data_IF_537639030053
#
_entry.id   IF_537639030053
#
_cell.length_a   1.000
_cell.length_b   1.000
_cell.length_c   1.000
_cell.angle_alpha   90.00
_cell.angle_beta   90.00
_cell.angle_gamma   90.00
#
_symmetry.space_group_name_H-M   'P 1'
#
loop_
_entity.id
_entity.type
_entity.pdbx_description
1 polymer ?
#
# COMPACT_ATOMS: atom_id res chain seq x y z
N UNK A 1 18.02 8.44 -5.32
CA UNK A 1 17.77 9.68 -5.59
C UNK A 1 18.80 10.94 -5.42
N UNK A 2 18.36 12.07 -5.91
CA UNK A 2 19.99 12.68 -5.40
C UNK A 2 19.44 14.17 -4.63
N UNK A 3 19.94 14.39 -3.97
CA UNK A 3 19.38 15.51 -2.57
C UNK A 3 19.71 16.79 -3.13
N UNK A 4 19.01 17.67 -3.26
CA UNK A 4 18.96 18.78 -3.98
C UNK A 4 19.84 20.06 -2.93
N UNK A 5 18.81 19.71 -1.58
CA UNK A 5 19.18 20.61 -0.64
C UNK A 5 18.10 20.11 1.03
N UNK A 6 19.04 20.32 1.76
CA UNK A 6 18.26 19.75 3.33
C UNK A 6 17.77 21.54 3.73
N UNK A 7 16.88 21.24 4.62
CA UNK A 7 15.86 22.26 5.26
C UNK A 7 15.90 21.46 7.10
N UNK A 8 16.24 22.69 8.02
CA UNK A 8 16.34 22.83 9.50
C UNK A 8 15.65 23.47 9.72
N UNK A 9 15.12 23.10 10.95
CA UNK A 9 14.36 24.52 12.06
C UNK A 9 14.62 23.83 13.47
N UNK A 10 15.49 24.93 14.09
CA UNK A 10 15.95 24.36 15.57
C UNK A 10 14.54 25.31 16.70
N UNK A 11 14.14 26.29 16.01
CA UNK A 11 13.10 27.00 17.06
C UNK A 11 11.90 27.45 15.87
N UNK A 12 11.03 27.75 16.65
CA UNK A 12 9.57 28.64 16.20
C UNK A 12 9.64 29.65 15.18
N UNK A 13 9.31 29.88 13.89
CA UNK A 13 9.49 30.79 12.99
C UNK A 13 11.19 30.89 12.77
N UNK A 14 12.12 30.45 12.72
CA UNK A 14 13.29 29.89 12.39
C UNK A 14 13.85 29.01 11.72
N UNK A 15 14.20 29.17 10.25
CA UNK A 15 14.27 28.05 9.54
C UNK A 15 15.79 28.14 8.56
N UNK A 16 16.39 27.07 8.44
CA UNK A 16 17.47 27.25 7.49
C UNK A 16 17.36 26.30 6.21
N UNK A 17 17.75 26.69 5.16
CA UNK A 17 18.34 26.18 3.80
C UNK A 17 19.56 26.04 3.28
N UNK A 18 19.58 25.01 3.17
CA UNK A 18 21.01 24.81 2.67
C UNK A 18 20.98 23.86 1.15
N UNK A 19 21.56 24.41 0.01
CA UNK A 19 21.27 24.35 -1.04
C UNK A 19 22.67 23.66 -1.65
N UNK A 20 22.38 22.54 -2.46
CA UNK A 20 23.44 21.53 -2.83
C UNK A 20 23.76 21.34 -4.25
N UNK A 21 22.82 21.32 -4.88
CA UNK A 21 22.07 20.78 -6.20
C UNK A 21 20.68 21.47 -7.40
N UNK A 22 20.96 22.82 -6.88
CA UNK A 22 20.10 23.90 -8.05
C UNK A 22 21.07 23.81 -9.21
N UNK A 23 20.24 23.65 -10.16
CA UNK A 23 20.71 23.85 -11.64
C UNK A 23 20.51 25.02 -12.71
N UNK A 24 19.49 25.82 -11.85
CA UNK A 24 19.02 26.94 -12.82
C UNK A 24 20.52 27.88 -13.65
N UNK A 25 19.74 28.63 -14.55
CA UNK A 25 20.93 29.77 -15.22
C UNK A 25 21.15 30.46 -14.71
N UNK A 26 22.04 30.82 -13.97
CA UNK A 26 22.91 31.77 -12.81
C UNK A 26 22.83 31.46 -11.75
N UNK A 27 22.43 30.53 -11.32
CA UNK A 27 22.43 29.26 -9.74
C UNK A 27 23.93 29.96 -9.51
N UNK A 28 23.68 30.69 -7.92
CA UNK A 28 25.02 30.54 -7.34
C UNK A 28 25.94 29.93 -6.74
N UNK A 29 27.04 29.93 -6.57
CA UNK A 29 28.17 28.61 -5.96
C UNK A 29 27.12 28.15 -4.54
N UNK A 30 26.96 26.91 -4.85
CA UNK A 30 26.66 25.72 -3.71
C UNK A 30 27.58 25.52 -2.85
N UNK A 31 27.03 24.68 -2.23
CA UNK A 31 28.39 23.29 -1.30
C UNK A 31 27.88 21.94 -1.95
N UNK A 32 29.11 21.54 -2.29
CA UNK A 32 29.21 20.41 -2.55
C UNK A 32 28.62 19.31 -1.51
N UNK A 33 28.20 17.82 -2.05
CA UNK A 33 27.38 16.83 -0.87
C UNK A 33 28.61 16.70 -0.15
N UNK A 34 30.28 16.29 -0.47
CA UNK A 34 30.94 16.03 0.36
C UNK A 34 31.75 16.94 1.31
N UNK A 35 31.24 17.99 1.30
CA UNK A 35 31.34 19.15 2.50
C UNK A 35 30.05 19.35 3.31
N UNK A 36 29.18 18.66 2.58
CA UNK A 36 27.81 18.78 4.03
C UNK A 36 27.77 17.63 4.54
N UNK A 37 28.17 16.51 3.85
CA UNK A 37 27.75 15.11 4.43
C UNK A 37 28.43 14.85 5.99
N UNK A 38 29.70 15.43 6.07
CA UNK A 38 30.42 15.23 7.20
C UNK A 38 29.37 15.40 8.44
N UNK A 39 28.94 16.78 8.61
CA UNK A 39 28.10 17.92 9.47
C UNK A 39 26.80 17.24 9.50
N UNK A 40 25.94 16.62 8.76
CA UNK A 40 25.02 15.77 8.41
C UNK A 40 24.94 14.48 9.30
N UNK A 41 26.63 13.61 8.83
CA UNK A 41 26.07 13.20 10.06
C UNK A 41 26.79 13.01 11.61
N UNK A 42 27.55 14.10 11.18
CA UNK A 42 27.65 14.68 13.49
C UNK A 42 26.35 14.68 14.00
N UNK A 43 24.91 15.43 13.32
CA UNK A 43 23.97 15.42 14.07
C UNK A 43 22.90 14.42 13.90
N UNK A 44 22.75 14.13 12.66
CA UNK A 44 22.02 13.04 12.48
C UNK A 44 22.08 11.75 13.12
N UNK A 45 23.63 11.41 13.30
CA UNK A 45 23.89 10.19 13.49
C UNK A 45 24.40 9.81 14.97
N UNK A 46 24.04 11.11 15.71
CA UNK A 46 24.26 11.36 17.44
C UNK A 46 22.92 10.80 18.29
N UNK A 47 22.85 9.98 18.86
CA UNK A 47 21.86 8.93 19.39
C UNK A 47 20.90 10.53 20.04
N UNK A 48 21.72 11.38 21.10
CA UNK A 48 20.99 12.11 22.41
C UNK A 48 20.28 13.54 21.13
N UNK A 49 20.22 13.71 20.30
CA UNK A 49 19.22 14.14 19.29
C UNK A 49 18.08 13.79 19.13
N UNK A 50 17.08 14.54 19.23
CA UNK A 50 15.72 14.13 18.95
C UNK A 50 15.54 15.11 17.43
N UNK A 51 14.88 14.04 16.53
CA UNK A 51 14.83 14.11 15.10
C UNK A 51 13.13 14.68 14.58
N UNK A 52 12.60 15.04 14.37
CA UNK A 52 11.37 15.68 13.99
C UNK A 52 11.02 15.90 12.21
N UNK A 53 10.20 15.00 11.75
CA UNK A 53 9.80 15.05 10.34
C UNK A 53 8.55 15.26 10.20
N UNK A 54 7.97 14.68 8.81
CA UNK A 54 6.85 14.27 7.81
C UNK A 54 7.22 13.50 7.26
N UNK A 55 6.82 11.80 7.34
CA UNK A 55 7.52 11.28 6.68
C UNK A 55 8.65 11.12 6.53
N UNK A 56 8.89 10.70 7.93
CA UNK A 56 10.68 10.42 7.78
C UNK A 56 11.54 8.95 7.10
N UNK A 57 10.38 8.25 6.85
CA UNK A 57 10.72 7.33 6.31
C UNK A 57 11.48 7.32 4.96
N UNK A 58 10.63 8.49 4.49
CA UNK A 58 11.32 9.10 2.80
C UNK A 58 12.49 9.71 2.94
N UNK A 59 12.99 10.66 4.05
CA UNK A 59 14.18 11.25 4.10
C UNK A 59 14.88 9.93 4.61
N UNK A 60 14.73 9.03 5.29
CA UNK A 60 15.51 8.14 5.85
C UNK A 60 16.63 6.85 5.07
N UNK A 61 15.47 6.95 3.96
CA UNK A 61 15.96 5.89 2.70
C UNK A 61 16.78 6.94 2.20
N UNK A 62 16.58 8.09 1.88
CA UNK A 62 17.52 8.96 0.98
C UNK A 62 18.81 8.99 1.84
N UNK A 63 18.60 8.95 2.95
CA UNK A 63 19.94 9.77 3.90
C UNK A 63 20.88 8.63 3.82
N UNK A 64 20.09 7.02 3.69
CA UNK A 64 21.07 5.97 4.21
C UNK A 64 21.51 5.80 2.35
N UNK A 65 20.91 5.94 1.52
CA UNK A 65 21.51 5.67 -0.05
C UNK A 65 22.59 6.77 0.07
N UNK A 66 22.93 7.55 0.41
CA UNK A 66 23.90 8.81 0.56
C UNK A 66 25.04 8.66 1.95
N UNK A 67 25.02 7.08 2.55
CA UNK A 67 25.47 6.74 3.76
C UNK A 67 25.89 7.10 4.65
N UNK A 68 24.35 7.92 5.22
CA UNK A 68 24.08 8.57 6.23
C UNK A 68 23.02 7.71 7.07
N UNK A 69 23.25 7.33 8.05
CA UNK A 69 22.25 6.42 9.29
C UNK A 69 21.89 7.09 10.54
N UNK A 70 20.63 7.75 10.40
CA UNK A 70 19.52 8.78 11.27
C UNK A 70 19.62 7.67 12.72
N UNK A 71 20.24 8.13 13.86
CA UNK A 71 20.36 7.39 14.97
C UNK A 71 19.20 8.53 15.99
N UNK A 72 18.92 7.35 17.46
CA UNK A 72 18.20 8.07 18.52
C UNK A 72 17.07 8.83 18.08
N UNK A 73 16.35 9.16 18.85
CA UNK A 73 14.84 9.04 19.07
C UNK A 73 14.40 10.18 17.58
N UNK A 74 13.19 10.05 17.37
CA UNK A 74 13.01 10.35 16.05
C UNK A 74 10.93 10.56 16.04
N UNK A 75 10.51 12.13 15.43
CA UNK A 75 9.10 11.98 15.83
C UNK A 75 8.72 12.38 14.54
N UNK A 76 7.64 11.70 14.01
CA UNK A 76 6.96 11.81 12.67
C UNK A 76 6.05 12.21 12.71
N UNK A 77 5.64 13.54 12.83
CA UNK A 77 3.79 14.25 12.46
C UNK A 77 3.02 13.85 11.65
N UNK A 78 3.45 12.73 10.57
CA UNK A 78 2.47 12.19 9.96
C UNK A 78 1.76 11.04 10.74
N UNK A 79 2.42 10.58 11.17
CA UNK A 79 2.19 9.07 12.30
C UNK A 79 1.72 9.51 13.46
N UNK A 80 2.04 10.29 14.44
CA UNK A 80 1.63 11.21 15.64
C UNK A 80 0.28 11.48 14.54
N UNK A 81 -0.32 12.30 13.51
CA UNK A 81 -1.60 12.60 13.48
C UNK A 81 -2.16 11.28 12.64
N UNK A 82 -2.18 10.48 12.40
CA UNK A 82 -2.97 8.92 12.54
C UNK A 82 -3.17 8.34 13.59
N UNK A 83 -2.16 8.44 14.79
CA UNK A 83 -2.42 7.69 15.54
C UNK A 83 -3.92 8.29 16.12
N UNK A 84 -3.58 9.69 16.24
CA UNK A 84 -4.81 10.60 16.88
C UNK A 84 -5.78 10.26 16.42
N UNK A 85 -5.73 10.68 14.60
CA UNK A 85 -7.29 10.41 13.78
C UNK A 85 -6.78 9.85 12.36
N UNK A 86 -7.39 8.08 12.27
CA UNK A 86 -7.13 7.43 11.93
C UNK A 86 -7.82 7.49 10.16
N UNK A 87 -8.60 7.89 10.38
CA UNK A 87 -9.62 8.01 9.33
C UNK A 87 -10.06 9.86 8.51
N UNK A 88 -9.35 10.45 9.35
CA UNK A 88 -8.36 11.63 8.42
C UNK A 88 -8.22 11.82 6.86
N UNK A 89 -8.84 12.74 6.07
CA UNK A 89 -8.86 12.80 5.12
C UNK A 89 -7.44 12.88 4.41
N UNK A 90 -6.49 13.42 5.15
CA UNK A 90 -4.78 13.80 4.94
C UNK A 90 -4.15 13.79 5.48
N UNK A 91 -2.91 13.18 5.69
CA UNK A 91 -2.24 12.92 7.12
C UNK A 91 -1.18 13.69 6.74
N UNK A 92 -0.62 14.44 5.29
CA UNK A 92 0.00 15.34 4.71
C UNK A 92 0.42 16.74 5.29
N UNK A 93 1.32 17.04 5.82
CA UNK A 93 1.75 18.55 6.41
C UNK A 93 0.97 19.42 5.86
N UNK A 94 0.68 19.76 4.57
CA UNK A 94 0.02 20.57 3.87
C UNK A 94 -0.78 20.90 4.14
N UNK A 95 -2.05 19.55 4.81
CA UNK A 95 -3.21 19.21 5.06
C UNK A 95 -3.42 19.67 6.53
N UNK A 96 -2.28 19.35 7.52
CA UNK A 96 -2.20 19.28 8.88
C UNK A 96 -1.51 20.83 9.29
N UNK A 97 -0.89 21.51 8.29
CA UNK A 97 -0.74 22.43 8.78
C UNK A 97 -2.13 24.00 8.50
N UNK A 98 -2.68 23.20 7.55
CA UNK A 98 -4.04 24.31 7.55
C UNK A 98 -4.86 24.37 8.59
N UNK A 99 -5.12 22.66 9.40
CA UNK A 99 -6.27 22.10 10.11
C UNK A 99 -5.76 23.01 11.40
N UNK A 100 -4.74 22.36 11.53
CA UNK A 100 -3.90 23.08 13.11
C UNK A 100 -3.21 24.03 13.56
N UNK A 101 -2.61 24.69 12.03
CA UNK A 101 -2.12 26.65 12.73
C UNK A 101 -3.14 27.36 11.74
N UNK A 102 -4.05 26.83 10.69
CA UNK A 102 -4.53 27.75 10.04
C UNK A 102 -3.95 28.96 9.11
N UNK A 103 -2.62 28.13 8.52
CA UNK A 103 -1.80 28.22 7.66
C UNK A 103 -1.89 27.32 6.30
N UNK A 104 -2.10 28.17 5.39
CA UNK A 104 -2.10 27.58 3.67
C UNK A 104 -0.29 27.48 3.92
N UNK A 105 0.30 26.40 3.50
CA UNK A 105 1.68 25.62 2.72
C UNK A 105 1.86 26.07 1.64
N UNK A 106 2.59 26.55 0.96
CA UNK A 106 2.23 26.51 -0.54
C UNK A 106 2.57 24.44 -1.60
N UNK A 107 2.24 24.58 -2.48
CA UNK A 107 2.09 23.03 -2.82
C UNK A 107 3.33 23.00 -3.41
N UNK A 108 3.79 21.92 -3.55
CA UNK A 108 5.01 21.28 -4.56
C UNK A 108 4.80 21.62 -6.23
N UNK A 109 3.55 20.74 -6.44
CA UNK A 109 3.00 21.85 -7.57
C UNK A 109 2.83 23.02 -8.29
N UNK A 110 2.55 23.97 -6.95
CA UNK A 110 2.95 25.42 -7.17
C UNK A 110 4.37 26.40 -7.24
N UNK A 111 5.68 25.45 -6.86
CA UNK A 111 6.91 25.85 -6.74
C UNK A 111 7.13 25.03 -7.90
N UNK A 112 7.42 24.17 -8.55
CA UNK A 112 8.07 23.64 -9.23
C UNK A 112 7.55 23.69 -11.17
N UNK A 113 5.87 24.18 -10.58
CA UNK A 113 4.92 23.91 -11.92
C UNK A 113 4.37 22.52 -12.34
N UNK A 114 3.43 22.43 -13.84
CA UNK A 114 3.15 21.87 -14.28
C UNK A 114 4.02 20.63 -15.05
N UNK A 115 5.11 20.85 -15.10
CA UNK A 115 5.93 20.04 -16.16
C UNK A 115 6.04 18.67 -16.20
N UNK A 116 6.11 17.21 -16.38
CA UNK A 116 6.10 16.41 -16.46
C UNK A 116 7.46 15.28 -15.78
N UNK A 117 8.21 16.59 -15.20
CA UNK A 117 10.21 16.02 -15.20
C UNK A 117 10.21 17.15 -14.06
N UNK A 118 9.22 18.05 -13.50
CA UNK A 118 9.79 19.65 -12.74
C UNK A 118 10.14 19.53 -11.26
N UNK A 119 11.29 19.59 -11.50
CA UNK A 119 12.41 18.79 -10.03
C UNK A 119 12.73 20.53 -9.52
N UNK A 120 12.99 20.47 -7.92
CA UNK A 120 13.05 21.63 -7.06
C UNK A 120 14.35 21.74 -7.44
N UNK A 121 15.28 21.25 -8.12
CA UNK A 121 16.54 21.37 -8.48
C UNK A 121 16.69 22.87 -9.72
N UNK A 122 15.57 23.01 -10.37
CA UNK A 122 15.62 23.99 -11.41
C UNK A 122 14.61 25.18 -10.82
N UNK A 123 14.53 25.16 -9.15
CA UNK A 123 13.39 26.42 -9.09
C UNK A 123 14.77 26.95 -8.23
N UNK A 124 14.74 28.54 -8.08
CA UNK A 124 15.49 29.90 -7.54
C UNK A 124 15.46 29.38 -6.24
N UNK A 125 16.82 29.26 -5.22
CA UNK A 125 17.29 28.70 -4.38
C UNK A 125 16.56 29.67 -2.64
N UNK A 126 16.14 31.08 -3.18
CA UNK A 126 15.10 31.79 -2.57
C UNK A 126 13.47 31.16 -2.13
N UNK A 127 13.37 30.77 -3.41
CA UNK A 127 11.77 29.58 -3.13
C UNK A 127 11.45 28.25 -2.78
N UNK A 128 13.42 28.01 -2.83
CA UNK A 128 12.97 26.69 -2.73
C UNK A 128 13.11 26.61 -1.05
N UNK A 129 14.55 27.41 -0.29
CA UNK A 129 14.26 28.24 1.19
C UNK A 129 13.19 28.48 1.51
N UNK A 130 12.54 29.39 1.36
CA UNK A 130 11.04 29.49 1.77
C UNK A 130 10.21 28.30 1.40
N UNK A 131 9.87 27.77 0.56
CA UNK A 131 9.26 26.26 0.62
C UNK A 131 9.79 25.12 2.07
N UNK A 132 11.26 24.71 1.24
CA UNK A 132 11.60 23.92 2.47
C UNK A 132 11.74 24.32 3.77
N UNK A 133 12.26 25.56 4.06
CA UNK A 133 12.25 25.48 5.62
C UNK A 133 11.03 26.29 5.79
N UNK A 134 9.98 26.70 5.62
CA UNK A 134 8.57 26.24 6.12
C UNK A 134 7.61 24.59 6.34
N UNK A 135 8.77 23.84 5.61
CA UNK A 135 7.90 22.22 5.60
C UNK A 135 8.77 22.22 6.93
N UNK A 136 10.39 22.52 7.17
CA UNK A 136 10.62 22.18 8.26
C UNK A 136 10.27 22.70 9.77
N UNK A 137 9.96 23.95 9.86
CA UNK A 137 9.25 24.99 10.44
C UNK A 137 7.83 24.19 11.23
N UNK A 138 7.07 24.24 10.32
CA UNK A 138 5.98 23.71 10.35
C UNK A 138 5.90 22.45 11.17
N UNK A 139 6.44 21.55 10.97
CA UNK A 139 7.17 20.74 11.71
C UNK A 139 7.27 20.35 12.71
N UNK A 140 7.98 21.26 13.55
CA UNK A 140 8.54 21.59 14.68
C UNK A 140 7.30 22.40 15.58
N UNK A 141 6.23 23.28 14.91
CA UNK A 141 5.05 23.51 15.53
C UNK A 141 3.87 22.41 15.56
N UNK A 142 4.00 21.92 15.08
CA UNK A 142 3.02 20.43 14.55
C UNK A 142 3.62 19.22 15.65
N UNK A 143 5.07 19.21 16.30
CA UNK A 143 5.17 18.44 17.15
C UNK A 143 4.84 18.51 18.60
N UNK A 144 4.87 20.03 18.90
CA UNK A 144 4.40 20.34 20.32
C UNK A 144 3.28 19.93 20.31
N UNK A 145 2.18 19.95 19.27
CA UNK A 145 0.59 20.02 19.24
C UNK A 145 0.45 18.87 19.37
N UNK A 146 1.22 18.08 18.57
CA UNK A 146 0.55 16.09 18.59
C UNK A 146 1.07 15.97 20.26
N UNK A 147 2.32 15.95 20.37
CA UNK A 147 3.13 15.82 21.75
C UNK A 147 1.82 15.44 22.61
N UNK A 148 1.58 16.83 23.03
CA UNK A 148 0.57 17.41 23.94
C UNK A 148 -1.26 16.11 23.83
N UNK A 149 -1.49 16.73 22.56
CA UNK A 149 -2.96 15.30 21.66
C UNK A 149 -2.27 14.34 22.57
N UNK A 150 -1.05 13.41 22.31
CA UNK A 150 -0.83 11.94 22.32
C UNK A 150 -0.75 11.53 24.13
N UNK A 151 -0.17 12.77 24.35
CA UNK A 151 -0.26 12.54 26.07
C UNK A 151 -1.60 12.29 26.94
N UNK A 152 -2.71 13.08 26.02
CA UNK A 152 -4.09 13.08 26.88
C UNK A 152 -4.80 12.35 26.34
N UNK A 153 -4.56 11.88 24.69
CA UNK A 153 -5.24 10.61 24.19
C UNK A 153 -4.90 8.98 25.18
N UNK A 154 -3.79 9.24 25.70
CA UNK A 154 -2.78 8.45 26.07
C UNK A 154 -2.49 7.13 24.65
N UNK A 155 -1.91 8.01 23.76
CA UNK A 155 -1.38 7.42 22.91
C UNK A 155 0.29 7.42 22.56
N UNK A 156 0.77 7.97 23.61
CA UNK A 156 2.46 7.87 23.92
C UNK A 156 2.81 6.51 23.25
N UNK A 157 2.05 5.72 23.82
CA UNK A 157 3.29 3.93 23.99
C UNK A 157 3.08 3.49 22.48
N UNK A 158 1.62 3.86 22.54
CA UNK A 158 1.64 3.32 20.81
C UNK A 158 2.44 4.26 19.47
N UNK A 159 2.57 5.26 19.70
CA UNK A 159 3.60 6.32 19.06
C UNK A 159 4.53 5.76 19.24
N UNK A 160 5.62 5.90 20.64
CA UNK A 160 7.06 5.52 20.99
C UNK A 160 6.85 4.31 20.47
N UNK A 161 6.68 2.71 21.35
CA UNK A 161 7.06 2.01 21.16
C UNK A 161 6.51 0.65 19.97
N UNK A 162 5.62 1.28 19.03
CA UNK A 162 5.06 0.16 18.11
C UNK A 162 5.00 1.13 16.80
N UNK A 163 4.71 2.52 16.94
CA UNK A 163 4.60 3.14 15.29
C UNK A 163 5.70 3.91 14.89
N UNK A 164 6.35 4.68 15.64
CA UNK A 164 7.83 4.98 15.72
C UNK A 164 9.08 4.03 15.29
N UNK A 165 9.00 3.13 16.29
CA UNK A 165 10.21 1.96 16.09
C UNK A 165 10.08 1.10 14.94
N UNK A 166 8.62 1.13 13.92
CA UNK A 166 8.45 0.22 13.02
C UNK A 166 8.69 1.54 11.77
N UNK A 167 8.74 2.38 11.97
CA UNK A 167 9.67 3.64 10.49
C UNK A 167 10.97 2.82 10.15
N UNK A 168 12.16 2.64 10.85
CA UNK A 168 13.20 2.24 10.06
C UNK A 168 13.33 0.50 9.78
N UNK A 169 12.50 -0.23 9.95
CA UNK A 169 12.33 -1.60 9.75
C UNK A 169 11.32 -1.56 8.31
N UNK A 170 10.89 -0.77 8.07
CA UNK A 170 9.79 -0.65 6.91
C UNK A 170 10.53 0.16 6.07
N UNK A 171 11.71 1.06 6.19
CA UNK A 171 12.57 1.22 5.19
C UNK A 171 13.57 0.21 5.00
N UNK A 172 13.94 0.03 5.82
CA UNK A 172 15.17 -1.49 5.20
C UNK A 172 14.33 -2.26 4.70
N UNK A 173 12.91 -2.87 4.72
CA UNK A 173 12.31 -3.96 4.17
C UNK A 173 12.26 -2.88 2.54
N UNK A 174 11.82 -2.10 2.42
CA UNK A 174 11.78 -1.22 1.33
C UNK A 174 13.06 -1.42 0.82
N UNK A 175 13.80 -0.80 1.37
CA UNK A 175 15.28 -1.15 0.64
C UNK A 175 16.05 -2.22 0.22
N UNK A 176 15.51 -3.35 1.00
CA UNK A 176 16.02 -4.85 0.83
C UNK A 176 15.13 -5.22 -0.35
N UNK A 177 13.89 -5.05 -0.62
CA UNK A 177 13.21 -4.77 -1.66
C UNK A 177 12.83 -6.94 -1.65
N UNK A 178 12.13 -7.12 -2.77
CA UNK A 178 12.29 -9.08 -3.30
C UNK A 178 13.48 -9.29 -4.58
N UNK A 179 13.42 -10.45 -4.71
CA UNK A 179 14.10 -10.65 -6.12
C UNK A 179 13.11 -11.34 -7.02
N UNK A 180 13.20 -10.82 -8.15
CA UNK A 180 12.26 -11.32 -8.94
C UNK A 180 12.58 -11.76 -10.33
N UNK A 181 12.30 -13.23 -10.59
CA UNK A 181 12.77 -14.03 -12.18
C UNK A 181 11.72 -13.21 -13.16
N UNK A 182 12.76 -12.09 -14.14
CA UNK A 182 12.52 -11.87 -14.85
C UNK A 182 11.70 -12.47 -16.06
N UNK A 183 12.92 -12.89 -16.30
CA UNK A 183 12.49 -14.27 -17.31
C UNK A 183 10.89 -14.99 -17.27
N UNK A 184 11.06 -15.14 -16.16
CA UNK A 184 9.94 -16.49 -16.02
C UNK A 184 8.85 -15.62 -15.80
N UNK A 185 8.87 -14.43 -15.88
CA UNK A 185 7.60 -13.07 -15.32
C UNK A 185 7.28 -13.04 -17.15
N UNK A 186 8.77 -12.75 -17.80
CA UNK A 186 7.85 -12.39 -19.32
C UNK A 186 7.68 -14.11 -19.91
N UNK A 187 8.03 -14.91 -19.64
CA UNK A 187 7.28 -16.77 -20.12
C UNK A 187 5.16 -16.88 -19.59
N UNK A 188 5.37 -15.85 -18.66
CA UNK A 188 3.89 -15.77 -17.61
C UNK A 188 3.04 -14.67 -18.45
N UNK A 189 3.92 -13.68 -19.20
CA UNK A 189 3.24 -12.53 -19.68
C UNK A 189 2.69 -13.30 -21.21
N UNK A 190 3.64 -13.28 -21.85
CA UNK A 190 3.34 -13.82 -22.94
C UNK A 190 2.20 -15.31 -22.93
N UNK A 191 2.27 -16.06 -22.04
CA UNK A 191 1.45 -17.16 -21.68
C UNK A 191 -0.29 -16.62 -21.60
N UNK A 192 0.05 -15.25 -20.92
CA UNK A 192 -1.37 -15.40 -20.33
C UNK A 192 -1.89 -13.87 -21.56
N UNK A 193 -1.15 -13.62 -21.89
CA UNK A 193 -1.93 -12.86 -23.54
C UNK A 193 -2.44 -13.61 -24.53
N UNK A 194 -1.45 -14.77 -24.88
CA UNK A 194 -2.27 -15.92 -25.62
C UNK A 194 -3.27 -16.39 -25.01
N UNK A 195 -3.69 -16.77 -23.89
CA UNK A 195 -4.88 -17.22 -23.43
C UNK A 195 -6.03 -16.53 -23.45
N UNK A 196 -5.95 -15.05 -23.03
CA UNK A 196 -6.59 -13.81 -23.24
C UNK A 196 -7.23 -13.82 -24.70
N UNK A 197 -6.11 -13.78 -25.82
CA UNK A 197 -6.65 -13.37 -26.87
C UNK A 197 -7.56 -14.68 -27.44
N UNK A 198 -7.24 -15.67 -27.02
CA UNK A 198 -8.13 -17.01 -27.21
C UNK A 198 -9.38 -16.47 -26.52
N UNK A 199 -9.40 -16.36 -25.46
CA UNK A 199 -10.73 -16.02 -25.08
C UNK A 199 -11.47 -15.21 -25.47
N UNK A 200 -11.10 -14.72 -26.26
CA UNK A 200 -11.42 -13.09 -27.12
C UNK A 200 -12.33 -12.96 -27.63
N UNK A 201 -11.55 -14.08 -28.88
CA UNK A 201 -12.46 -14.55 -29.84
C UNK A 201 -13.49 -15.34 -29.52
N UNK A 202 -13.23 -16.21 -28.78
CA UNK A 202 -14.42 -17.05 -27.98
C UNK A 202 -15.82 -15.65 -27.73
N UNK A 203 -15.40 -14.92 -27.20
CA UNK A 203 -16.56 -14.25 -26.71
C UNK A 203 -17.30 -12.91 -27.92
N UNK A 204 -15.79 -12.98 -28.61
CA UNK A 204 -16.69 -12.72 -30.48
C UNK A 204 -17.28 -12.94 -31.23
N UNK A 205 -17.40 -14.86 -30.97
CA UNK A 205 -17.97 -15.43 -31.61
C UNK A 205 -19.98 -15.79 -30.91
N UNK A 206 -19.50 -15.68 -29.32
CA UNK A 206 -20.46 -15.78 -28.83
C UNK A 206 -21.36 -14.39 -29.30
N UNK A 207 -20.53 -13.18 -29.17
CA UNK A 207 -21.53 -12.14 -29.14
C UNK A 207 -21.68 -11.75 -30.19
N UNK A 208 -20.98 -12.31 -31.63
CA UNK A 208 -21.47 -11.94 -32.84
C UNK A 208 -21.13 -10.17 -33.52
N UNK A 209 -20.29 -10.19 -32.49
CA UNK A 209 -19.19 -8.77 -32.94
C UNK A 209 -18.42 -8.70 -32.12
N UNK A 210 -17.40 -7.39 -32.18
CA UNK A 210 -16.13 -7.17 -31.47
C UNK A 210 -16.52 -6.20 -31.17
N UNK A 211 -16.06 -5.99 -29.77
CA UNK A 211 -16.24 -4.60 -28.81
C UNK A 211 -14.86 -4.40 -27.60
N UNK A 212 -15.09 -3.74 -27.15
CA UNK A 212 -13.84 -3.90 -26.09
C UNK A 212 -14.65 -3.93 -24.34
N UNK A 213 -13.81 -5.58 -24.18
CA UNK A 213 -13.74 -6.09 -23.22
C UNK A 213 -13.75 -5.82 -22.12
N UNK A 214 -12.98 -4.92 -21.78
CA UNK A 214 -12.75 -3.55 -20.64
C UNK A 214 -13.85 -3.07 -20.30
N UNK A 215 -14.54 -2.21 -21.33
CA UNK A 215 -15.33 -1.19 -21.46
C UNK A 215 -16.78 -1.90 -20.81
N UNK A 216 -17.51 -1.89 -19.55
CA UNK A 216 -18.61 -1.64 -18.77
C UNK A 216 -19.92 -1.72 -19.65
N UNK A 217 -19.66 -0.26 -20.28
CA UNK A 217 -21.20 0.14 -21.17
C UNK A 217 -21.86 -0.69 -22.20
N UNK A 218 -19.90 -1.49 -22.91
CA UNK A 218 -20.18 -1.98 -24.08
C UNK A 218 -20.48 -3.25 -23.47
N UNK A 219 -19.71 -3.91 -22.80
CA UNK A 219 -20.14 -5.43 -22.07
C UNK A 219 -21.95 -5.22 -21.67
N UNK A 220 -22.66 -4.26 -21.15
CA UNK A 220 -24.11 -4.05 -20.51
C UNK A 220 -24.75 -4.18 -22.12
N UNK A 221 -24.32 -4.01 -22.86
CA UNK A 221 -25.52 -3.52 -24.19
C UNK A 221 -25.16 -5.23 -24.61
N UNK A 222 -24.08 -5.60 -25.04
CA UNK A 222 -24.28 -7.34 -25.54
C UNK A 222 -24.98 -7.84 -24.43
N UNK A 223 -24.41 -8.00 -23.07
CA UNK A 223 -25.43 -9.14 -22.50
C UNK A 223 -26.81 -8.89 -22.89
N UNK A 224 -27.27 -7.40 -21.95
CA UNK A 224 -28.73 -7.00 -21.63
C UNK A 224 -29.61 -6.43 -22.59
N UNK A 225 -28.95 -6.11 -24.20
CA UNK A 225 -29.88 -6.03 -24.71
C UNK A 225 -29.53 -6.99 -25.84
N UNK A 226 -28.61 -6.97 -26.63
CA UNK A 226 -28.60 -7.93 -27.51
C UNK A 226 -28.67 -9.36 -27.27
N UNK A 227 -28.48 -9.67 -26.29
CA UNK A 227 -28.22 -11.49 -25.58
C UNK A 227 -29.29 -11.48 -24.79
N UNK A 228 -29.89 -10.34 -24.73
CA UNK A 228 -31.23 -10.68 -23.60
C UNK A 228 -31.52 -11.56 -22.37
N UNK A 229 -29.99 -11.32 -21.74
CA UNK A 229 -30.11 -11.37 -20.59
C UNK A 229 -30.50 -11.05 -19.57
N UNK A 230 -30.83 -11.31 -18.15
CA UNK A 230 -31.37 -11.02 -17.32
C UNK A 230 -31.26 -10.06 -16.42
N UNK A 231 -31.63 -8.79 -16.09
CA UNK A 231 -30.78 -7.61 -15.60
C UNK A 231 -31.21 -8.34 -13.88
N UNK A 232 -30.42 -8.48 -13.53
CA UNK A 232 -29.91 -8.57 -11.95
C UNK A 232 -29.70 -7.30 -10.81
N UNK A 233 -29.19 -6.39 -11.07
CA UNK A 233 -28.35 -5.42 -10.59
C UNK A 233 -28.63 -4.30 -11.35
N UNK A 234 -28.81 -3.25 -11.02
CA UNK A 234 -28.62 -1.51 -11.33
C UNK A 234 -28.06 -1.01 -10.73
N UNK A 235 -26.73 -0.25 -11.21
CA UNK A 235 -26.28 0.80 -10.52
C UNK A 235 -26.72 2.44 -11.07
N UNK A 236 -26.14 3.46 -10.75
CA UNK A 236 -26.28 4.79 -11.28
C UNK A 236 -25.36 5.30 -12.70
N UNK A 237 -24.68 3.75 -12.93
CA UNK A 237 -24.07 4.32 -14.09
C UNK A 237 -25.09 3.84 -15.61
N UNK A 238 -25.59 2.54 -15.01
CA UNK A 238 -26.09 1.78 -15.81
C UNK A 238 -26.32 0.12 -14.74
N UNK A 239 -26.55 -1.23 -16.22
CA UNK A 239 -26.75 -2.52 -15.72
C UNK A 239 -25.20 -3.05 -15.18
N UNK A 240 -25.11 -3.70 -14.01
CA UNK A 240 -23.78 -3.99 -13.16
C UNK A 240 -23.43 -5.34 -14.38
N UNK A 241 -22.37 -5.27 -14.62
CA UNK A 241 -21.80 -6.47 -15.14
C UNK A 241 -20.39 -6.77 -14.20
N UNK A 242 -20.53 -6.79 -12.93
CA UNK A 242 -19.49 -6.80 -11.61
C UNK A 242 -20.17 -8.49 -11.40
N UNK A 243 -18.70 -9.17 -10.54
CA UNK A 243 -18.15 -10.72 -10.45
C UNK A 243 -19.50 -11.29 -10.30
N UNK A 244 -19.95 -10.97 -9.08
CA UNK A 244 -20.99 -11.54 -8.91
C UNK A 244 -22.59 -11.43 -9.63
N UNK A 245 -23.04 -10.64 -10.54
CA UNK A 245 -23.69 -10.76 -11.52
C UNK A 245 -23.20 -11.58 -12.61
N UNK A 246 -21.97 -11.53 -13.08
CA UNK A 246 -21.85 -12.52 -13.81
C UNK A 246 -21.45 -13.69 -13.58
N UNK A 247 -21.42 -14.01 -12.41
CA UNK A 247 -21.49 -16.01 -11.72
C UNK A 247 -22.43 -16.11 -11.80
N UNK A 248 -23.54 -15.28 -11.61
CA UNK A 248 -25.38 -15.37 -11.42
C UNK A 248 -25.72 -16.17 -13.19
N UNK A 249 -25.04 -15.06 -13.94
CA UNK A 249 -25.56 -15.07 -15.12
C UNK A 249 -25.04 -16.33 -15.83
N UNK A 250 -23.94 -16.58 -15.29
CA UNK A 250 -23.31 -18.03 -16.04
C UNK A 250 -24.20 -19.41 -16.40
N UNK A 251 -25.06 -19.45 -15.24
CA UNK A 251 -25.58 -20.39 -15.13
C UNK A 251 -26.67 -20.24 -16.18
N UNK A 252 -26.62 -19.02 -17.29
CA UNK A 252 -28.03 -18.73 -18.11
C UNK A 252 -27.06 -18.82 -19.31
N UNK A 253 -25.89 -18.23 -19.26
CA UNK A 253 -25.28 -17.99 -20.80
C UNK A 253 -23.31 -18.09 -20.87
N UNK A 254 -23.01 -18.78 -21.33
CA UNK A 254 -21.65 -19.52 -21.23
C UNK A 254 -20.78 -17.98 -21.30
N UNK A 255 -20.86 -17.26 -21.95
CA UNK A 255 -20.25 -15.97 -22.28
C UNK A 255 -19.59 -15.05 -21.19
N UNK A 256 -20.42 -15.40 -19.99
CA UNK A 256 -20.41 -14.60 -18.93
C UNK A 256 -19.02 -15.39 -17.93
N UNK A 257 -18.92 -16.60 -18.08
CA UNK A 257 -18.14 -17.17 -17.42
C UNK A 257 -16.56 -16.99 -18.62
N UNK A 258 -16.63 -16.88 -19.63
CA UNK A 258 -15.62 -16.15 -20.09
C UNK A 258 -15.27 -15.10 -20.09
N UNK A 259 -16.47 -13.91 -20.40
CA UNK A 259 -15.98 -12.56 -19.34
C UNK A 259 -15.34 -12.46 -18.28
N UNK A 260 -15.33 -13.59 -17.10
CA UNK A 260 -15.13 -13.69 -15.75
C UNK A 260 -13.82 -14.53 -16.49
N UNK A 261 -13.10 -14.99 -16.47
CA UNK A 261 -12.24 -15.47 -16.93
C UNK A 261 -10.93 -14.40 -17.62
N UNK A 262 -11.33 -13.95 -18.91
CA UNK A 262 -10.64 -12.68 -19.78
C UNK A 262 -10.28 -11.85 -18.46
N UNK A 263 -11.83 -11.33 -17.85
CA UNK A 263 -11.51 -10.14 -16.63
C UNK A 263 -10.49 -10.59 -15.72
N UNK A 264 -10.14 -11.72 -15.22
CA UNK A 264 -9.10 -12.38 -14.04
C UNK A 264 -8.05 -12.30 -14.88
N UNK A 265 -7.86 -12.68 -15.89
CA UNK A 265 -6.44 -13.08 -16.75
C UNK A 265 -6.03 -11.38 -17.56
N UNK A 266 -6.62 -10.56 -17.36
CA UNK A 266 -6.51 -9.16 -17.74
C UNK A 266 -6.34 -8.24 -16.55
N UNK A 267 -6.77 -8.48 -15.86
CA UNK A 267 -6.55 -8.13 -14.28
C UNK A 267 -4.63 -8.26 -13.93
N UNK A 268 -4.43 -9.88 -14.06
CA UNK A 268 -3.18 -10.67 -13.09
C UNK A 268 -2.14 -9.86 -14.40
N UNK A 269 -2.32 -9.85 -15.55
CA UNK A 269 -1.56 -9.23 -16.46
C UNK A 269 -1.53 -7.72 -16.34
N UNK A 270 -2.32 -6.98 -16.61
CA UNK A 270 -1.99 -5.84 -16.07
C UNK A 270 -1.58 -5.20 -14.81
N UNK A 271 -1.95 -5.96 -13.71
CA UNK A 271 -2.21 -5.19 -12.57
C UNK A 271 -0.90 -5.58 -11.67
N UNK A 272 -0.41 -6.72 -11.90
CA UNK A 272 0.72 -7.68 -11.25
C UNK A 272 2.03 -7.92 -12.41
N UNK A 273 1.65 -8.43 -13.64
CA UNK A 273 2.61 -9.27 -14.53
C UNK A 273 3.48 -7.66 -15.07
N UNK A 274 2.87 -6.95 -15.41
CA UNK A 274 2.94 -5.25 -16.50
C UNK A 274 3.68 -4.38 -15.42
N UNK A 275 3.06 -4.45 -14.46
CA UNK A 275 3.61 -3.84 -13.43
C UNK A 275 4.64 -4.00 -12.80
N UNK A 276 5.31 -5.69 -11.91
CA UNK A 276 6.26 -6.14 -11.56
C UNK A 276 7.38 -5.60 -12.71
N UNK A 277 7.15 -5.91 -13.91
CA UNK A 277 8.74 -5.76 -15.20
C UNK A 277 8.89 -4.55 -14.75
N UNK A 278 7.96 -3.55 -15.26
CA UNK A 278 7.79 -2.26 -15.19
C UNK A 278 9.17 -1.72 -13.64
N UNK A 279 8.46 -1.78 -12.73
CA UNK A 279 9.23 -1.80 -11.65
C UNK A 279 10.51 -2.57 -10.78
N UNK A 280 10.53 -3.77 -11.30
CA UNK A 280 11.82 -4.03 -11.56
C UNK A 280 13.17 -3.53 -11.57
N UNK A 281 14.14 -2.91 -10.12
CA UNK A 281 15.67 -2.57 -10.41
C UNK A 281 16.22 -3.50 -11.58
N UNK A 282 16.99 -2.79 -12.54
CA UNK A 282 17.34 -3.07 -13.79
C UNK A 282 19.23 -4.18 -13.25
N UNK A 283 20.05 -3.27 -12.08
CA UNK A 283 20.93 -3.71 -11.40
C UNK A 283 20.49 -4.63 -10.42
N UNK A 284 19.80 -4.85 -9.16
CA UNK A 284 19.50 -5.64 -8.14
C UNK A 284 19.06 -6.96 -8.71
N UNK A 285 17.59 -6.88 -9.52
CA UNK A 285 16.65 -7.66 -9.99
C UNK A 285 15.91 -7.21 -9.23
N UNK A 286 15.46 -6.42 -7.91
CA UNK A 286 14.94 -6.85 -7.04
C UNK A 286 13.66 -5.64 -7.54
N UNK A 287 12.35 -6.63 -6.52
CA UNK A 287 10.98 -4.96 -7.05
C UNK A 287 10.86 -4.08 -4.93
N UNK A 288 10.97 -3.23 -5.04
CA UNK A 288 10.94 -2.43 -4.05
C UNK A 288 9.30 -1.90 -3.65
N UNK A 289 8.82 -2.40 -3.09
CA UNK A 289 7.22 -1.70 -2.90
C UNK A 289 7.16 -0.71 -1.62
N UNK A 290 6.49 0.33 -1.85
CA UNK A 290 6.30 0.99 -0.76
C UNK A 290 5.32 0.69 0.50
N UNK A 291 5.20 0.59 1.64
CA UNK A 291 4.74 0.19 2.69
C UNK A 291 3.84 1.34 3.27
N UNK A 292 2.64 1.82 3.43
CA UNK A 292 2.09 3.09 4.15
C UNK A 292 1.34 2.77 5.54
N UNK A 293 2.32 3.11 6.66
CA UNK A 293 1.83 3.00 7.73
C UNK A 293 0.73 3.46 7.96
N UNK A 294 0.19 4.79 7.83
CA UNK A 294 -0.98 5.85 7.96
C UNK A 294 -2.26 5.45 6.38
N UNK A 295 -2.19 4.16 6.19
CA UNK A 295 -2.84 4.54 4.67
C UNK A 295 -4.20 3.51 4.91
N UNK A 296 -4.28 2.82 5.91
CA UNK A 296 -5.87 2.63 6.36
C UNK A 296 -6.08 2.81 7.32
N UNK A 297 -7.28 2.81 7.78
CA UNK A 297 -8.45 2.96 9.25
C UNK A 297 -8.56 2.02 10.26
N UNK A 298 -7.61 1.12 10.37
CA UNK A 298 -7.68 -0.10 10.89
C UNK A 298 -6.54 -0.59 11.92
N UNK A 299 -5.17 0.52 11.17
CA UNK A 299 -3.91 0.62 11.50
C UNK A 299 -3.22 -0.91 10.86
N UNK A 300 -4.31 -1.29 9.76
CA UNK A 300 -3.12 -2.24 8.80
C UNK A 300 -2.27 -1.33 7.65
N UNK A 301 -0.67 -1.92 7.59
CA UNK A 301 -0.39 -1.29 6.53
C UNK A 301 -1.05 -1.43 5.58
N UNK A 302 -0.82 -0.70 4.37
CA UNK A 302 -0.86 -1.07 2.80
C UNK A 302 0.21 -0.89 2.21
N UNK A 303 0.20 -1.07 0.60
CA UNK A 303 1.23 -1.35 0.16
C UNK A 303 0.66 -0.88 -1.34
N UNK A 304 1.84 -0.34 -2.30
CA UNK A 304 1.86 0.21 -3.20
C UNK A 304 3.53 0.14 -3.89
N UNK A 305 3.14 0.54 -6.16
CA UNK A 305 4.43 0.22 -6.52
C UNK A 305 5.31 -0.91 -6.32
N UNK A 306 4.31 -2.41 -6.36
CA UNK A 306 3.32 -2.82 -6.44
C UNK A 306 2.95 -2.95 -5.31
N UNK A 307 1.73 -3.03 -5.38
CA UNK A 307 0.55 -3.94 -4.18
C UNK A 307 1.06 -5.15 -4.16
N UNK A 308 2.13 -5.60 -3.14
CA UNK A 308 2.83 -7.06 -2.78
C UNK A 308 1.50 -7.67 -1.99
N UNK A 309 0.85 -7.20 -1.26
CA UNK A 309 -0.41 -7.74 -0.23
C UNK A 309 -1.67 -8.31 -1.13
N UNK A 310 -1.94 -7.71 -2.29
CA UNK A 310 -3.24 -8.19 -2.77
C UNK A 310 -2.92 -8.95 -4.00
N UNK A 311 -1.02 -9.88 -4.35
CA UNK A 311 -1.08 -10.60 -5.32
C UNK A 311 -2.07 -12.02 -4.79
N UNK A 312 -3.08 -12.83 -5.58
CA UNK A 312 -3.83 -13.60 -5.57
C UNK A 312 -3.28 -14.78 -5.53
N UNK A 313 -3.98 -15.70 -4.22
CA UNK A 313 -2.76 -16.65 -3.38
C UNK A 313 -3.95 -18.03 -3.84
N UNK A 314 -4.80 -17.80 -4.07
CA UNK A 314 -5.85 -19.35 -4.21
C UNK A 314 -6.02 -19.75 -5.58
N UNK A 315 -5.98 -18.99 -6.63
CA UNK A 315 -6.16 -19.52 -7.95
C UNK A 315 -4.67 -20.13 -8.42
N UNK A 316 -5.27 -21.03 -9.39
CA UNK A 316 -3.40 -21.42 -9.93
C UNK A 316 -3.03 -19.97 -10.71
N UNK A 317 -3.53 -19.69 -11.56
CA UNK A 317 -2.87 -17.95 -12.17
C UNK A 317 -1.95 -17.51 -10.87
N UNK A 318 -2.87 -16.95 -10.16
CA UNK A 318 -2.28 -16.30 -8.85
C UNK A 318 -0.69 -16.76 -8.42
N UNK A 319 -1.10 -18.05 -8.44
CA UNK A 319 0.26 -19.07 -7.99
C UNK A 319 1.42 -18.54 -8.99
N UNK A 320 1.22 -18.52 -10.61
CA UNK A 320 1.90 -18.45 -11.34
C UNK A 320 2.74 -17.14 -11.53
N UNK A 321 2.14 -16.06 -10.65
CA UNK A 321 2.77 -14.42 -10.42
C UNK A 321 3.40 -14.92 -9.41
N UNK A 322 3.41 -15.74 -8.50
CA UNK A 322 4.30 -15.91 -7.40
C UNK A 322 5.56 -16.89 -6.95
N UNK A 323 5.38 -17.67 -8.10
CA UNK A 323 6.98 -18.53 -8.82
C UNK A 323 7.92 -17.48 -8.95
N UNK A 324 7.57 -16.11 -9.95
CA UNK A 324 8.18 -15.26 -9.95
C UNK A 324 9.15 -14.68 -8.68
N UNK A 325 8.28 -14.72 -7.89
CA UNK A 325 9.62 -13.92 -6.66
C UNK A 325 10.71 -15.38 -5.94
N UNK A 326 11.29 -14.68 -5.93
CA UNK A 326 12.70 -16.15 -5.92
C UNK A 326 13.50 -16.15 -4.47
N UNK A 327 14.12 -16.76 -3.80
CA UNK A 327 15.32 -16.38 -3.18
C UNK A 327 16.93 -16.14 -4.23
N UNK A 328 17.84 -15.57 -3.86
CA UNK A 328 19.07 -15.80 -4.15
C UNK A 328 20.02 -17.03 -4.17
N UNK A 329 21.09 -17.04 -4.65
CA UNK A 329 21.51 -18.73 -4.91
C UNK A 329 21.81 -18.89 -3.02
N UNK A 330 21.89 -19.85 -2.52
CA UNK A 330 22.40 -20.43 -1.22
C UNK A 330 21.31 -19.70 -0.15
N UNK A 331 20.41 -19.26 -0.85
CA UNK A 331 19.34 -19.03 0.45
C UNK A 331 17.59 -19.81 0.10
N UNK A 332 16.92 -19.43 1.16
CA UNK A 332 15.28 -19.53 0.35
C UNK A 332 14.23 -18.63 1.04
N UNK A 333 13.28 -19.06 0.68
CA UNK A 333 11.90 -18.01 1.14
C UNK A 333 11.32 -19.18 2.39
N UNK A 334 11.35 -17.83 3.65
CA UNK A 334 10.57 -18.36 4.39
C UNK A 334 9.16 -17.42 4.55
N UNK A 335 7.79 -18.51 5.29
CA UNK A 335 6.54 -17.81 4.70
C UNK A 335 6.23 -17.70 7.08
N UNK A 336 6.18 -17.16 7.15
CA UNK A 336 5.65 -17.42 8.73
C UNK A 336 4.24 -15.83 8.44
N UNK A 337 3.23 -17.11 9.09
CA UNK A 337 1.97 -16.41 9.04
C UNK A 337 0.83 -16.37 9.81
N UNK A 338 0.46 -15.43 10.83
CA UNK A 338 -0.12 -15.77 12.12
C UNK A 338 -1.96 -16.81 11.73
N UNK A 339 -1.95 -17.97 12.08
CA UNK A 339 -3.13 -18.73 12.27
C UNK A 339 -4.27 -17.99 12.57
N UNK A 340 -5.04 -17.55 11.76
CA UNK A 340 -6.29 -16.77 11.93
C UNK A 340 -6.50 -15.72 13.46
N UNK A 341 -5.45 -15.14 13.26
CA UNK A 341 -5.32 -13.69 14.04
C UNK A 341 -6.42 -13.28 14.78
N UNK A 342 -7.27 -12.62 14.04
CA UNK A 342 -8.60 -11.85 13.74
C UNK A 342 -9.83 -12.88 14.62
N UNK A 343 -9.62 -14.24 14.90
CA UNK A 343 -10.68 -14.84 15.03
C UNK A 343 -10.13 -15.37 16.68
N UNK A 344 -8.62 -15.10 16.77
CA UNK A 344 -7.71 -15.47 18.19
C UNK A 344 -8.12 -14.38 19.00
N UNK A 345 -8.13 -12.93 18.48
CA UNK A 345 -8.50 -12.07 18.32
C UNK A 345 -9.83 -11.84 19.32
N UNK A 346 -11.11 -12.06 18.57
CA UNK A 346 -12.38 -12.29 18.74
C UNK A 346 -12.37 -12.72 19.81
N UNK A 347 -11.89 -14.47 20.14
CA UNK A 347 -12.10 -15.07 21.57
C UNK A 347 -11.73 -14.70 22.44
N UNK A 348 -10.84 -13.95 21.87
CA UNK A 348 -9.90 -13.47 23.44
C UNK A 348 -11.01 -12.12 24.06
N UNK A 349 -11.02 -11.23 23.26
CA UNK A 349 -12.10 -9.97 23.44
C UNK A 349 -13.43 -10.61 23.91
N UNK A 350 -14.45 -11.30 23.08
CA UNK A 350 -15.37 -12.03 23.59
C UNK A 350 -15.71 -12.55 24.91
N UNK A 351 -14.37 -13.33 25.47
CA UNK A 351 -14.42 -14.41 26.27
C UNK A 351 -15.04 -15.51 26.39
N UNK A 352 -15.25 -16.13 24.97
CA UNK A 352 -15.87 -17.08 24.76
C UNK A 352 -15.66 -18.56 24.99
N UNK A 353 -16.41 -19.44 25.97
CA UNK A 353 -15.34 -20.37 26.63
C UNK A 353 -15.34 -21.39 25.66
N UNK A 354 -16.49 -21.57 24.03
CA UNK A 354 -16.41 -22.08 23.44
C UNK A 354 -15.37 -22.07 22.36
N UNK A 355 -15.35 -20.64 21.79
CA UNK A 355 -14.23 -20.28 20.64
C UNK A 355 -12.77 -20.43 21.68
N UNK A 356 -12.74 -20.00 22.46
CA UNK A 356 -11.25 -20.18 23.09
C UNK A 356 -11.23 -22.23 23.58
N UNK A 357 -11.85 -22.70 23.88
CA UNK A 357 -11.86 -23.97 23.87
C UNK A 357 -10.92 -24.43 22.40
N UNK A 358 -11.99 -24.41 21.70
CA UNK A 358 -11.56 -24.79 20.44
C UNK A 358 -10.54 -24.39 19.95
N UNK A 359 -10.05 -23.53 19.78
CA UNK A 359 -8.48 -22.67 19.65
C UNK A 359 -7.14 -23.49 20.51
N UNK A 360 -8.02 -23.75 22.19
CA UNK A 360 -6.70 -24.40 22.81
C UNK A 360 -6.39 -26.09 22.54
N UNK A 361 -7.93 -26.96 22.01
CA UNK A 361 -8.09 -27.67 21.65
C UNK A 361 -7.24 -28.44 20.03
N UNK A 362 -6.72 -27.08 19.49
CA UNK A 362 -6.33 -27.06 18.10
C UNK A 362 -7.04 -27.54 16.76
N UNK A 363 -8.84 -27.34 17.47
CA UNK A 363 -9.50 -27.90 16.46
C UNK A 363 -9.87 -26.65 15.34
N UNK A 364 -10.39 -27.51 14.34
CA UNK A 364 -10.45 -26.01 13.43
C UNK A 364 -12.06 -25.32 13.56
N UNK A 365 -12.12 -24.17 13.91
CA UNK A 365 -12.71 -22.92 14.18
C UNK A 365 -14.47 -23.15 13.84
N UNK A 366 -13.93 -23.03 11.97
CA UNK A 366 -15.09 -23.47 10.85
C UNK A 366 -16.20 -24.52 11.76
N UNK A 367 -15.45 -25.63 11.38
CA UNK A 367 -15.98 -27.04 11.77
C UNK A 367 -16.30 -26.75 12.91
N UNK A 368 -16.25 -26.69 13.99
CA UNK A 368 -16.61 -26.21 15.86
C UNK A 368 -17.84 -25.46 15.64
N UNK A 369 -17.82 -24.07 15.10
CA UNK A 369 -18.83 -23.50 14.73
C UNK A 369 -20.10 -23.98 14.02
N UNK A 370 -19.74 -24.50 12.98
CA UNK A 370 -20.59 -25.16 11.98
C UNK A 370 -21.62 -26.57 12.93
N UNK A 371 -20.59 -27.12 13.63
CA UNK A 371 -21.20 -28.22 14.64
C UNK A 371 -22.22 -27.93 15.33
N UNK A 372 -21.78 -26.63 16.38
CA UNK A 372 -23.03 -26.02 17.24
C UNK A 372 -24.01 -25.13 16.49
N UNK A 373 -23.90 -24.64 14.99
CA UNK A 373 -24.96 -23.78 14.56
C UNK A 373 -25.96 -25.05 13.96
N UNK A 374 -25.46 -26.21 13.63
CA UNK A 374 -26.33 -27.00 12.86
C UNK A 374 -26.33 -28.02 14.01
N UNK A 375 -26.20 -28.24 14.79
CA UNK A 375 -26.40 -29.08 16.33
C UNK A 375 -26.25 -30.63 15.74
N UNK A 376 -24.52 -30.86 15.23
CA UNK A 376 -24.16 -32.10 14.84
C UNK A 376 -23.11 -32.32 15.34
N UNK A 377 -22.32 -33.12 15.35
CA UNK A 377 -20.67 -33.38 15.70
C UNK A 377 -19.76 -33.09 14.47
N UNK A 378 -18.34 -32.66 15.43
CA UNK A 378 -17.25 -32.20 14.33
C UNK A 378 -17.52 -33.29 12.82
N UNK A 379 -17.36 -34.57 13.22
CA UNK A 379 -17.25 -35.30 12.00
C UNK A 379 -18.39 -35.77 11.36
N UNK A 380 -19.88 -34.99 11.55
CA UNK A 380 -20.63 -34.83 10.15
C UNK A 380 -21.16 -33.34 9.84
N UNK A 381 -19.84 -32.34 9.90
CA UNK A 381 -19.64 -31.42 8.89
C UNK A 381 -19.24 -31.65 7.83
N UNK A 382 -19.88 -31.30 6.75
CA UNK A 382 -19.63 -31.17 5.41
C UNK A 382 -18.96 -30.02 4.95
N UNK A 383 -18.59 -29.81 3.85
CA UNK A 383 -17.69 -28.87 3.79
C UNK A 383 -18.35 -27.50 3.51
N UNK A 384 -19.50 -27.22 2.71
CA UNK A 384 -20.52 -26.52 2.58
C UNK A 384 -20.83 -25.82 3.85
N UNK A 385 -21.64 -26.94 4.90
CA UNK A 385 -21.70 -26.25 6.34
C UNK A 385 -20.44 -25.39 7.17
N UNK A 386 -19.42 -25.56 7.10
CA UNK A 386 -18.10 -25.36 7.64
C UNK A 386 -17.55 -23.78 6.71
N UNK A 387 -17.84 -23.94 4.88
CA UNK A 387 -18.01 -22.53 4.25
C UNK A 387 -18.94 -21.54 4.95
N UNK A 388 -20.46 -22.07 5.02
CA UNK A 388 -21.03 -21.45 6.10
C UNK A 388 -20.93 -20.69 6.90
N UNK A 389 -20.03 -21.53 8.02
CA UNK A 389 -19.52 -20.92 9.43
C UNK A 389 -18.77 -20.07 9.23
N UNK A 390 -17.78 -20.26 7.79
CA UNK A 390 -16.46 -19.47 8.39
C UNK A 390 -17.43 -17.92 7.49
N UNK A 391 -18.57 -18.14 6.54
CA UNK A 391 -18.74 -16.38 6.32
C UNK A 391 -19.29 -16.14 7.26
N UNK A 392 -19.97 -16.91 8.60
CA UNK A 392 -20.80 -16.31 9.53
C UNK A 392 -19.66 -15.95 10.33
N UNK A 393 -18.09 -16.44 10.78
CA UNK A 393 -17.42 -16.20 11.67
C UNK A 393 -16.90 -14.61 11.22
N UNK A 394 -16.67 -15.07 9.94
CA UNK A 394 -16.03 -13.66 9.35
C UNK A 394 -17.00 -12.02 9.30
N UNK A 395 -18.64 -12.60 8.91
CA UNK A 395 -19.13 -11.64 8.97
C UNK A 395 -19.06 -11.36 10.33
N UNK A 396 -19.34 -11.60 11.76
CA UNK A 396 -18.82 -11.18 12.87
C UNK A 396 -18.31 -10.78 13.47
N UNK A 397 -17.07 -10.65 12.87
CA UNK A 397 -15.65 -9.18 12.56
C UNK A 397 -16.10 -8.38 12.35
N UNK A 398 -16.55 -8.28 11.04
CA UNK A 398 -16.41 -7.23 10.06
C UNK A 398 -17.99 -6.26 10.35
N UNK A 399 -19.00 -6.76 10.46
CA UNK A 399 -20.46 -6.75 10.63
C UNK A 399 -21.02 -6.57 9.35
#
# INVERSE_FOLDING_TARGET
>A
CRVIGVSFSLKKNEAFYIPIGHRYVGSPKQLSWDQLKPFLKSVLEKEGILKCGQNLKFDDAILNQHGITPKGPSFDTMIASYCLVPDRSSHGLKALSADYLSERMTQFKELVGKQKNASIADVPIDKAADYAGADAEVVLRLVDIFTDMLKKEELNNLFEEQEMPLVPVLREMESNGILVDTQYLNEVEHKFRKEMARIEQEIYSMAGESFMLNSTKQLSRILFEKLNLPVIKRTKTGYSTNEDVLTKLSKKHPICEKILAYRELAKLTSTYVDSLLSLVDPISKRVHTTFHQTGTTTGRLSSSDPNLQNIPIRTELGREIRKAFVAPAGSVLVSADYSQIDLRALAHISEDPALIKAFQEGGDIHTATAAEVFHITDAEVTSDMRQKAKAINFGIVYG
#
